data_IF_276475479819
#
_entry.id   IF_276475479819
#
_cell.length_a   1.000
_cell.length_b   1.000
_cell.length_c   1.000
_cell.angle_alpha   90.00
_cell.angle_beta   90.00
_cell.angle_gamma   90.00
#
_symmetry.space_group_name_H-M   'P 1'
#
loop_
_entity.id
_entity.type
_entity.pdbx_description
1 polymer ?
#
# COMPACT_ATOMS: atom_id res chain seq x y z
N UNK A 1 -4.19 22.31 -58.47
CA UNK A 1 -3.91 21.76 -57.35
C UNK A 1 -3.66 22.61 -56.37
N UNK A 2 -4.69 23.02 -55.93
CA UNK A 2 -4.51 24.31 -54.53
C UNK A 2 -4.90 23.89 -53.14
N UNK A 3 -3.72 23.84 -52.75
CA UNK A 3 -3.59 23.03 -51.20
C UNK A 3 -4.19 24.21 -50.49
N UNK A 4 -5.47 23.51 -49.79
CA UNK A 4 -6.17 24.21 -48.88
C UNK A 4 -5.52 24.67 -47.38
N UNK A 5 -5.10 25.32 -46.60
CA UNK A 5 -4.61 25.23 -45.84
C UNK A 5 -5.52 24.91 -44.46
N UNK A 6 -5.37 23.97 -43.68
CA UNK A 6 -6.03 23.30 -42.70
C UNK A 6 -5.87 24.49 -41.30
N UNK A 7 -6.95 25.52 -41.68
CA UNK A 7 -7.41 26.07 -40.07
C UNK A 7 -7.16 25.12 -38.85
N UNK A 8 -6.90 25.27 -38.02
CA UNK A 8 -6.63 24.68 -36.70
C UNK A 8 -7.95 24.97 -35.84
N UNK A 9 -8.69 24.05 -35.76
CA UNK A 9 -10.07 24.04 -34.96
C UNK A 9 -10.15 25.18 -33.84
N UNK A 10 -10.72 26.39 -33.67
CA UNK A 10 -11.02 27.46 -32.96
C UNK A 10 -10.72 26.37 -31.08
N UNK A 11 -10.47 27.06 -30.18
CA UNK A 11 -10.36 26.35 -29.08
C UNK A 11 -11.67 26.90 -28.35
N UNK A 12 -12.74 26.08 -28.63
CA UNK A 12 -14.36 26.54 -27.89
C UNK A 12 -14.18 26.85 -26.64
N UNK A 13 -14.78 27.47 -26.09
CA UNK A 13 -14.53 28.04 -24.60
C UNK A 13 -15.70 27.11 -24.04
N UNK A 14 -15.29 26.22 -23.12
CA UNK A 14 -16.43 25.67 -22.81
C UNK A 14 -17.93 26.57 -22.37
N UNK A 15 -18.93 25.98 -22.87
CA UNK A 15 -20.76 26.41 -22.67
C UNK A 15 -20.48 26.74 -21.25
N UNK A 16 -21.27 27.87 -21.02
CA UNK A 16 -21.49 28.36 -19.72
C UNK A 16 -22.27 27.19 -19.00
N UNK A 17 -22.11 26.92 -17.86
CA UNK A 17 -23.42 25.81 -17.43
C UNK A 17 -24.69 25.86 -17.28
N UNK A 18 -25.24 27.35 -17.03
CA UNK A 18 -26.73 28.10 -17.47
C UNK A 18 -27.39 27.85 -18.72
N UNK A 19 -26.27 28.06 -19.77
CA UNK A 19 -26.58 27.89 -21.12
C UNK A 19 -27.29 26.56 -21.61
N UNK A 20 -26.30 25.55 -20.73
CA UNK A 20 -26.94 24.28 -20.94
C UNK A 20 -27.99 24.11 -20.63
N UNK A 21 -28.03 24.42 -19.26
CA UNK A 21 -29.71 24.37 -18.13
C UNK A 21 -31.04 24.94 -19.01
N UNK A 22 -30.66 26.12 -19.71
CA UNK A 22 -31.62 26.80 -20.92
C UNK A 22 -32.08 26.20 -21.77
N UNK A 23 -30.67 25.22 -22.40
CA UNK A 23 -31.11 24.25 -24.21
C UNK A 23 -31.86 23.41 -23.18
N UNK A 24 -31.13 22.38 -22.00
CA UNK A 24 -32.44 21.31 -21.72
C UNK A 24 -33.55 21.45 -21.85
N UNK A 25 -34.05 22.66 -20.82
CA UNK A 25 -35.16 23.09 -20.59
C UNK A 25 -36.05 23.46 -21.84
N UNK A 26 -35.01 23.58 -23.15
CA UNK A 26 -36.14 24.52 -24.57
C UNK A 26 -36.26 22.85 -24.88
N UNK A 27 -35.29 21.63 -25.25
CA UNK A 27 -35.65 20.79 -25.73
C UNK A 27 -36.54 20.31 -25.10
N UNK A 28 -36.81 19.89 -23.61
CA UNK A 28 -37.63 19.27 -22.86
C UNK A 28 -38.84 19.96 -22.59
N UNK A 29 -39.52 21.10 -23.30
CA UNK A 29 -40.46 21.47 -23.20
C UNK A 29 -41.26 21.30 -25.04
N UNK A 30 -40.49 21.24 -25.96
CA UNK A 30 -40.66 21.15 -27.52
C UNK A 30 -40.99 19.43 -27.85
N UNK A 31 -39.92 18.45 -27.20
CA UNK A 31 -39.61 17.16 -27.32
C UNK A 31 -41.12 16.17 -27.04
N UNK A 32 -41.48 15.80 -27.94
CA UNK A 32 -42.20 15.24 -27.88
C UNK A 32 -42.69 13.79 -27.03
N UNK A 33 -41.34 12.82 -26.44
CA UNK A 33 -41.14 11.80 -25.94
C UNK A 33 -40.35 11.99 -25.56
N UNK A 34 -39.44 10.83 -24.53
CA UNK A 34 -38.24 11.31 -23.67
C UNK A 34 -36.82 10.47 -24.84
N UNK A 35 -37.37 9.72 -25.66
CA UNK A 35 -36.22 9.47 -26.63
C UNK A 35 -35.96 10.27 -27.65
N UNK A 36 -36.99 10.87 -28.09
CA UNK A 36 -37.11 12.24 -28.54
C UNK A 36 -35.96 13.57 -28.45
N UNK A 37 -36.01 13.94 -26.70
CA UNK A 37 -35.43 14.44 -25.88
C UNK A 37 -33.88 14.06 -26.19
N UNK A 38 -33.77 12.51 -25.88
CA UNK A 38 -32.68 12.49 -25.84
C UNK A 38 -31.54 12.57 -26.65
N UNK A 39 -32.22 12.59 -28.06
CA UNK A 39 -31.73 12.62 -29.41
C UNK A 39 -31.16 13.90 -30.19
N UNK A 40 -32.77 15.13 -29.54
CA UNK A 40 -32.11 16.44 -29.60
C UNK A 40 -31.12 16.96 -28.25
N UNK A 41 -31.04 16.73 -27.39
CA UNK A 41 -30.07 16.54 -26.99
C UNK A 41 -28.31 15.91 -27.15
N UNK A 42 -28.34 15.06 -27.74
CA UNK A 42 -27.43 14.25 -28.34
C UNK A 42 -26.89 15.35 -29.91
N UNK A 43 -27.50 15.48 -30.37
CA UNK A 43 -27.71 16.25 -31.51
C UNK A 43 -26.85 17.97 -31.30
N UNK A 44 -27.07 18.44 -30.14
CA UNK A 44 -26.59 19.65 -29.96
C UNK A 44 -25.33 19.82 -28.94
N UNK A 45 -24.94 18.45 -28.77
CA UNK A 45 -23.65 17.99 -28.28
C UNK A 45 -24.05 18.29 -26.93
N UNK A 46 -25.07 18.48 -25.74
CA UNK A 46 -25.63 18.99 -24.75
C UNK A 46 -25.94 17.24 -24.30
N UNK A 47 -26.37 16.05 -25.06
CA UNK A 47 -26.88 14.86 -24.27
C UNK A 47 -26.52 14.01 -23.45
N UNK A 48 -25.34 14.08 -23.22
CA UNK A 48 -24.49 13.15 -22.27
C UNK A 48 -24.21 14.06 -20.91
N UNK A 49 -24.65 13.61 -19.94
CA UNK A 49 -23.83 13.55 -18.68
C UNK A 49 -22.53 12.78 -18.50
N UNK A 50 -21.42 13.52 -18.55
CA UNK A 50 -20.16 13.50 -18.53
C UNK A 50 -19.90 12.32 -17.68
N UNK A 51 -19.14 10.71 -18.68
CA UNK A 51 -18.95 9.76 -17.65
C UNK A 51 -17.77 9.58 -17.55
N UNK A 52 -17.75 9.07 -16.28
CA UNK A 52 -16.07 8.42 -15.93
C UNK A 52 -15.24 7.86 -16.64
N UNK A 53 -13.88 7.83 -16.82
CA UNK A 53 -13.06 7.11 -17.93
C UNK A 53 -12.91 5.78 -16.93
N UNK A 54 -12.80 5.58 -15.93
CA UNK A 54 -12.95 4.27 -15.23
C UNK A 54 -13.72 2.94 -15.05
N UNK A 55 -14.73 3.54 -14.90
CA UNK A 55 -16.12 2.86 -14.96
C UNK A 55 -17.38 3.28 -15.66
N UNK A 56 -17.30 4.28 -16.04
CA UNK A 56 -18.26 4.73 -17.22
C UNK A 56 -19.71 5.11 -16.70
N UNK A 57 -19.67 5.25 -15.07
CA UNK A 57 -20.83 5.40 -14.91
C UNK A 57 -20.89 7.37 -14.48
N UNK A 58 -21.40 7.80 -14.40
CA UNK A 58 -22.22 9.68 -14.39
C UNK A 58 -21.61 10.08 -13.28
N UNK A 59 -20.71 10.89 -13.60
CA UNK A 59 -19.97 12.36 -13.60
C UNK A 59 -20.71 12.36 -11.65
N UNK A 60 -21.75 12.46 -11.90
CA UNK A 60 -22.76 13.18 -10.76
C UNK A 60 -23.51 11.70 -10.35
N UNK A 61 -23.15 11.24 -9.21
CA UNK A 61 -23.80 10.45 -8.87
C UNK A 61 -24.41 10.59 -7.36
N UNK A 62 -25.82 10.25 -7.00
CA UNK A 62 -25.91 10.62 -5.04
C UNK A 62 -25.25 9.35 -4.19
N UNK A 63 -24.69 9.76 -3.30
CA UNK A 63 -24.44 8.94 -2.13
C UNK A 63 -25.11 8.17 -1.43
N UNK A 64 -25.09 7.03 -0.94
CA UNK A 64 -25.98 6.51 -0.01
C UNK A 64 -26.98 7.49 0.88
N UNK A 65 -26.97 8.87 0.97
CA UNK A 65 -27.59 9.59 1.83
C UNK A 65 -28.53 10.65 0.67
N UNK A 66 -28.56 10.29 -0.96
CA UNK A 66 -28.99 11.32 -1.79
C UNK A 66 -27.96 12.57 -2.15
N UNK A 67 -26.55 12.95 -1.60
CA UNK A 67 -25.88 14.53 -1.66
C UNK A 67 -25.41 13.46 -3.04
N UNK A 68 -25.46 14.69 -4.16
CA UNK A 68 -25.07 14.20 -5.28
C UNK A 68 -23.11 14.92 -5.15
N UNK A 69 -22.08 13.95 -6.08
CA UNK A 69 -21.16 14.70 -6.02
C UNK A 69 -20.33 14.54 -7.15
N UNK A 70 -19.81 15.40 -7.70
CA UNK A 70 -19.56 15.77 -8.48
C UNK A 70 -18.00 15.16 -9.04
N UNK A 71 -17.78 14.21 -9.79
CA UNK A 71 -16.24 13.82 -10.38
C UNK A 71 -15.32 14.80 -10.56
N UNK A 72 -14.15 14.61 -10.73
CA UNK A 72 -12.83 15.47 -11.08
C UNK A 72 -12.20 14.66 -12.16
N UNK A 73 -11.69 15.78 -12.95
CA UNK A 73 -10.24 15.11 -13.91
C UNK A 73 -11.03 14.09 -14.65
N UNK A 74 -12.53 13.54 -15.22
CA UNK A 74 -12.68 13.03 -16.14
C UNK A 74 -12.84 11.84 -15.34
N UNK A 75 -12.85 11.91 -13.71
CA UNK A 75 -13.14 10.41 -12.74
C UNK A 75 -14.63 10.71 -12.01
N UNK A 76 -15.34 9.67 -12.00
CA UNK A 76 -16.02 10.01 -10.86
C UNK A 76 -16.26 9.84 -9.13
N UNK A 77 -16.73 10.62 -8.78
CA UNK A 77 -16.53 10.65 -7.10
C UNK A 77 -16.20 9.40 -6.06
N UNK A 78 -17.04 8.26 -7.07
CA UNK A 78 -16.57 6.70 -6.41
C UNK A 78 -15.67 5.99 -6.85
N UNK A 79 -15.58 6.20 -7.63
CA UNK A 79 -13.89 6.25 -8.22
C UNK A 79 -12.85 6.85 -7.55
N UNK A 80 -12.72 8.49 -7.32
CA UNK A 80 -11.93 8.65 -6.43
C UNK A 80 -11.44 8.18 -5.16
N UNK A 81 -12.95 8.26 -4.50
CA UNK A 81 -13.00 7.61 -3.16
C UNK A 81 -11.94 6.31 -3.04
N UNK A 82 -12.65 5.27 -3.87
CA UNK A 82 -11.73 4.15 -3.95
C UNK A 82 -9.98 4.05 -3.77
N UNK A 83 -10.14 4.67 -5.03
CA UNK A 83 -8.46 4.88 -5.25
C UNK A 83 -8.01 5.97 -4.10
N UNK A 84 -8.58 6.84 -2.96
CA UNK A 84 -7.86 7.03 -2.00
C UNK A 84 -8.23 6.03 -1.16
N UNK A 85 -8.71 5.55 -0.60
CA UNK A 85 -8.98 4.44 0.15
C UNK A 85 -7.83 3.33 0.15
N UNK A 86 -8.10 2.69 -1.15
CA UNK A 86 -6.73 2.03 -1.47
C UNK A 86 -5.91 3.25 -1.44
N UNK A 87 -5.42 4.51 -1.86
CA UNK A 87 -3.78 4.75 -1.26
C UNK A 87 -3.70 5.11 -0.01
N UNK A 88 -4.66 4.78 0.89
CA UNK A 88 -4.75 4.94 2.12
C UNK A 88 -4.41 3.78 3.29
N UNK A 89 -4.80 2.81 2.41
CA UNK A 89 -4.48 1.08 2.60
C UNK A 89 -3.42 0.33 1.91
N UNK A 90 -2.92 1.02 1.09
CA UNK A 90 -1.90 0.58 0.65
C UNK A 90 -0.46 1.68 0.33
N UNK A 91 0.19 2.41 1.23
CA UNK A 91 1.27 3.17 1.85
C UNK A 91 2.34 1.97 1.84
N UNK A 92 2.92 1.17 0.65
CA UNK A 92 3.78 0.54 0.27
C UNK A 92 4.58 -0.10 1.79
N UNK A 93 3.67 -1.19 2.17
CA UNK A 93 4.54 -2.02 3.41
C UNK A 93 5.66 -2.47 3.17
N UNK A 94 6.92 -1.69 3.29
CA UNK A 94 8.54 -2.69 3.10
C UNK A 94 8.03 -3.91 3.19
N UNK A 95 8.59 -4.73 2.28
CA UNK A 95 8.77 -6.33 2.67
C UNK A 95 9.75 -6.58 3.62
N UNK A 96 9.56 -6.64 4.94
CA UNK A 96 10.88 -7.18 5.13
C UNK A 96 11.93 -8.58 4.76
N UNK A 97 12.72 -8.57 4.73
CA UNK A 97 13.59 -9.52 3.99
C UNK A 97 13.09 -11.25 4.44
N UNK A 98 12.23 -11.39 5.09
CA UNK A 98 11.21 -12.68 5.23
C UNK A 98 10.26 -12.23 3.70
N UNK A 99 10.04 -11.56 3.33
CA UNK A 99 8.85 -11.77 2.56
C UNK A 99 7.65 -11.28 3.53
N UNK A 100 7.46 -10.86 4.86
CA UNK A 100 6.48 -10.52 5.31
C UNK A 100 6.23 -8.67 5.12
N UNK A 101 4.90 -8.45 5.32
CA UNK A 101 5.13 -7.17 5.49
C UNK A 101 5.76 -6.57 6.55
N UNK A 102 6.32 -5.18 6.88
CA UNK A 102 7.05 -4.80 8.00
C UNK A 102 6.10 -3.86 8.59
N UNK A 103 6.13 -3.39 9.65
CA UNK A 103 5.35 -2.32 10.30
C UNK A 103 5.19 -1.12 9.25
N UNK A 104 4.67 -0.03 9.38
CA UNK A 104 4.85 0.88 8.87
C UNK A 104 6.16 2.08 9.63
N UNK A 105 7.33 2.08 9.06
CA UNK A 105 8.26 2.92 8.78
C UNK A 105 9.77 2.10 9.71
N UNK A 106 9.08 0.58 10.23
CA UNK A 106 10.23 -0.15 10.26
C UNK A 106 11.38 -0.52 8.70
N UNK A 107 12.33 -1.64 9.12
CA UNK A 107 12.69 -2.12 8.23
C UNK A 107 12.59 -3.98 8.46
N UNK A 108 11.78 -4.25 9.37
CA UNK A 108 11.29 -5.48 9.92
C UNK A 108 9.93 -5.80 10.38
N UNK A 109 9.12 -6.78 10.23
CA UNK A 109 7.73 -7.24 10.36
C UNK A 109 8.26 -7.69 12.21
N UNK A 110 7.19 -7.57 12.34
CA UNK A 110 7.03 -8.59 13.87
C UNK A 110 7.64 -8.96 14.50
N UNK A 111 7.72 -10.72 13.48
CA UNK A 111 8.72 -11.43 14.00
C UNK A 111 9.65 -11.44 13.67
N UNK A 112 10.14 -10.78 13.04
CA UNK A 112 12.05 -10.73 12.43
C UNK A 112 12.49 -9.83 13.27
N UNK A 113 11.80 -8.56 14.06
CA UNK A 113 11.79 -7.57 15.20
C UNK A 113 12.03 -9.18 16.49
N UNK A 114 11.24 -10.03 16.55
CA UNK A 114 12.04 -10.50 18.01
C UNK A 114 12.35 -12.17 17.63
N UNK A 115 12.29 -12.05 16.54
CA UNK A 115 13.00 -13.45 16.08
C UNK A 115 14.31 -13.34 15.50
N UNK A 116 15.41 -14.12 15.44
CA UNK A 116 16.73 -13.98 14.81
C UNK A 116 16.71 -15.26 14.25
N UNK A 117 17.84 -15.17 13.63
CA UNK A 117 18.39 -16.92 13.13
C UNK A 117 18.86 -17.64 13.69
N UNK A 118 18.42 -18.94 14.35
CA UNK A 118 19.30 -19.46 15.12
C UNK A 118 20.73 -19.67 14.90
N UNK A 119 20.80 -19.75 13.53
CA UNK A 119 22.52 -19.60 13.28
C UNK A 119 23.55 -18.68 13.46
N UNK A 120 22.84 -17.85 13.37
CA UNK A 120 23.58 -16.42 13.84
C UNK A 120 24.01 -16.65 15.66
N UNK A 121 23.13 -16.87 16.21
CA UNK A 121 22.65 -17.56 17.42
C UNK A 121 24.09 -18.36 17.76
N UNK A 122 24.24 -19.54 17.08
CA UNK A 122 24.73 -20.87 17.09
C UNK A 122 26.73 -19.77 16.86
N UNK A 123 26.60 -19.12 15.97
CA UNK A 123 27.98 -18.99 15.43
C UNK A 123 28.78 -17.74 16.37
N UNK A 124 27.83 -16.62 16.72
CA UNK A 124 27.99 -16.19 18.14
C UNK A 124 28.14 -16.81 19.60
N UNK A 125 27.50 -17.83 19.89
CA UNK A 125 28.00 -18.42 20.69
C UNK A 125 29.20 -19.80 20.79
N UNK A 126 29.48 -20.22 19.24
CA UNK A 126 30.68 -21.16 18.94
C UNK A 126 32.06 -19.85 19.27
N UNK A 127 31.86 -18.85 18.81
CA UNK A 127 33.20 -17.62 18.92
C UNK A 127 33.47 -17.43 20.28
N UNK A 128 32.30 -17.35 21.50
CA UNK A 128 32.44 -16.93 22.80
C UNK A 128 33.23 -18.50 23.59
N UNK A 129 32.32 -19.46 22.91
CA UNK A 129 32.97 -20.59 23.72
C UNK A 129 34.54 -20.58 23.48
N UNK A 130 35.18 -20.64 22.00
CA UNK A 130 36.41 -20.38 21.21
C UNK A 130 37.08 -19.60 21.87
N UNK A 131 36.79 -18.55 22.41
CA UNK A 131 37.25 -17.72 22.95
C UNK A 131 37.33 -17.32 24.25
N UNK A 132 36.77 -17.84 24.94
CA UNK A 132 37.01 -18.16 26.52
C UNK A 132 37.10 -19.18 27.15
N UNK A 133 37.04 -20.37 26.20
CA UNK A 133 37.26 -21.26 26.96
C UNK A 133 36.02 -21.99 28.47
N UNK A 134 35.03 -21.19 27.96
CA UNK A 134 34.17 -22.11 29.01
C UNK A 134 33.21 -22.67 28.72
N UNK A 135 32.83 -23.39 29.93
CA UNK A 135 31.72 -24.25 29.72
C UNK A 135 30.53 -24.16 29.18
N UNK A 136 29.82 -24.73 28.26
CA UNK A 136 28.41 -23.94 28.12
C UNK A 136 27.69 -23.77 29.51
N UNK A 137 27.55 -24.43 30.07
CA UNK A 137 27.22 -24.09 32.16
C UNK A 137 27.57 -22.88 32.19
N UNK A 138 29.08 -22.29 32.17
CA UNK A 138 29.38 -21.04 32.87
C UNK A 138 28.71 -20.18 31.56
N UNK A 139 28.87 -19.98 30.56
CA UNK A 139 28.48 -19.36 29.54
C UNK A 139 26.99 -19.00 29.71
N UNK A 140 26.05 -20.01 30.25
CA UNK A 140 24.62 -19.66 30.49
C UNK A 140 24.95 -18.74 31.89
N UNK A 141 25.19 -19.40 32.43
CA UNK A 141 25.33 -18.76 34.08
C UNK A 141 25.38 -17.61 33.63
N UNK A 142 26.79 -16.80 33.16
CA UNK A 142 27.12 -15.50 32.76
C UNK A 142 26.10 -14.46 32.29
N UNK A 143 25.80 -15.20 31.33
CA UNK A 143 24.47 -14.28 30.65
C UNK A 143 23.00 -14.78 31.12
N UNK A 144 23.04 -15.05 32.36
CA UNK A 144 21.40 -15.60 33.00
C UNK A 144 20.74 -16.38 31.78
N UNK A 145 20.89 -17.44 30.84
CA UNK A 145 20.37 -18.15 29.99
C UNK A 145 20.04 -19.83 30.61
N UNK A 146 18.75 -19.94 30.31
CA UNK A 146 18.32 -21.27 30.68
C UNK A 146 19.60 -22.41 29.97
N UNK A 147 20.05 -22.69 30.82
CA UNK A 147 21.06 -24.33 30.04
C UNK A 147 19.94 -25.09 28.90
N UNK A 148 19.25 -25.45 29.49
CA UNK A 148 18.11 -26.46 28.66
C UNK A 148 17.79 -26.34 27.40
N UNK A 149 17.52 -24.62 27.62
CA UNK A 149 17.33 -23.94 26.35
C UNK A 149 18.33 -24.06 25.22
N UNK A 150 19.51 -23.30 25.61
CA UNK A 150 20.66 -23.04 24.84
C UNK A 150 21.08 -24.32 24.44
N UNK A 151 21.37 -25.50 24.96
CA UNK A 151 21.32 -27.11 24.67
C UNK A 151 20.19 -27.20 23.66
N UNK A 152 19.51 -26.63 23.27
CA UNK A 152 18.34 -27.19 22.37
C UNK A 152 18.65 -26.72 21.16
N UNK A 153 19.15 -25.82 21.14
CA UNK A 153 19.49 -24.26 20.15
C UNK A 153 20.77 -24.78 19.35
N UNK A 154 22.11 -25.19 20.15
CA UNK A 154 23.09 -24.92 19.77
C UNK A 154 23.76 -26.48 19.37
N UNK A 155 22.79 -27.69 20.04
CA UNK A 155 23.41 -29.19 19.19
C UNK A 155 23.25 -28.92 17.22
N UNK A 156 23.93 -29.53 17.32
CA UNK A 156 24.14 -29.50 15.23
C UNK A 156 22.71 -30.39 14.77
N UNK A 157 22.20 -31.18 15.32
CA UNK A 157 20.79 -31.68 15.43
C UNK A 157 19.27 -31.15 15.42
N UNK A 158 19.89 -29.92 15.85
CA UNK A 158 18.61 -28.74 16.16
C UNK A 158 17.74 -28.39 15.15
N UNK A 159 16.50 -28.95 15.05
CA UNK A 159 16.03 -28.56 13.86
C UNK A 159 15.23 -26.92 14.08
N UNK A 160 15.52 -26.39 15.26
CA UNK A 160 15.41 -24.79 15.15
C UNK A 160 16.17 -23.74 14.53
N UNK A 161 15.09 -23.00 13.22
CA UNK A 161 15.74 -22.12 12.28
C UNK A 161 15.61 -20.68 13.12
N UNK A 162 15.10 -20.20 14.05
CA UNK A 162 14.61 -19.24 14.76
C UNK A 162 15.00 -19.40 16.47
N UNK A 163 15.48 -18.08 16.97
CA UNK A 163 15.41 -17.89 18.41
C UNK A 163 15.29 -16.39 18.80
N UNK A 164 14.40 -16.05 20.00
CA UNK A 164 14.31 -15.02 20.20
C UNK A 164 15.64 -14.13 20.16
N UNK A 165 15.06 -12.97 19.80
CA UNK A 165 16.27 -12.03 19.81
C UNK A 165 16.78 -11.80 21.40
N UNK A 166 15.89 -11.67 22.75
CA UNK A 166 16.27 -11.54 23.56
C UNK A 166 17.23 -12.45 23.97
N UNK A 167 17.29 -14.15 23.99
CA UNK A 167 18.38 -14.71 23.92
C UNK A 167 19.72 -14.09 23.77
N UNK A 168 19.50 -14.09 22.50
CA UNK A 168 21.08 -13.02 21.65
C UNK A 168 21.54 -12.14 22.31
N UNK A 169 20.50 -11.24 22.62
CA UNK A 169 21.01 -10.11 23.14
C UNK A 169 21.71 -9.95 25.05
N UNK A 170 21.17 -11.05 25.64
CA UNK A 170 21.74 -11.43 27.05
C UNK A 170 22.69 -11.72 26.75
N UNK A 171 23.46 -12.73 25.63
CA UNK A 171 24.59 -13.22 25.08
C UNK A 171 25.25 -12.40 25.33
N UNK A 172 25.28 -11.33 23.79
CA UNK A 172 26.05 -10.58 23.51
C UNK A 172 26.20 -9.62 24.98
N UNK A 173 25.47 -9.03 25.83
CA UNK A 173 25.51 -8.30 26.85
C UNK A 173 26.87 -8.69 27.90
N UNK A 174 26.24 -10.30 27.63
CA UNK A 174 27.55 -10.80 28.50
C UNK A 174 28.57 -10.98 28.47
N UNK A 175 29.26 -10.57 27.08
CA UNK A 175 30.28 -10.74 26.61
C UNK A 175 30.86 -9.77 25.79
N UNK A 176 30.17 -9.01 25.55
CA UNK A 176 30.82 -8.31 24.26
C UNK A 176 31.98 -7.15 24.44
N UNK A 177 32.79 -7.32 26.02
CA UNK A 177 33.46 -6.74 26.00
C UNK A 177 34.92 -7.42 25.71
N UNK A 178 34.86 -8.98 25.79
CA UNK A 178 35.41 -10.25 25.49
C UNK A 178 35.59 -10.61 24.26
N UNK A 179 34.85 -10.38 23.37
CA UNK A 179 34.72 -11.04 22.13
C UNK A 179 33.81 -10.07 20.95
N UNK A 180 34.81 -9.85 20.00
CA UNK A 180 34.04 -9.14 18.95
C UNK A 180 32.70 -10.04 18.05
N UNK A 181 31.43 -9.68 18.79
CA UNK A 181 30.35 -10.21 18.12
C UNK A 181 29.60 -9.70 17.39
N UNK A 182 29.77 -8.64 16.48
CA UNK A 182 29.41 -7.42 15.16
C UNK A 182 28.95 -8.46 13.99
#
# INVERSE_FOLDING_TARGET
>A
MSTVPATAPPDTEPIAEETIRGARMTVARFATDAADCAELLDMLGIGTDPRCVRCDGLMTSPDGLGKQHAGKDGVCWRCLRLAEETAKSNPATANCDCGRPAVRGESQCPMCRNLMSADKFRRAYARIQEATGESRAQICRAAGLNTQTVRTIVVPSSTRDRVTRKLYDQLVAAYKDEVDLN
#
